data_IF_480958924797
#
_entry.id   IF_480958924797
#
_cell.length_a   1.000
_cell.length_b   1.000
_cell.length_c   1.000
_cell.angle_alpha   90.00
_cell.angle_beta   90.00
_cell.angle_gamma   90.00
#
_symmetry.space_group_name_H-M   'P 1'
#
loop_
_entity.id
_entity.type
_entity.pdbx_description
1 polymer ?
#
# COMPACT_ATOMS: atom_id res chain seq x y z
N UNK A 1 -20.82 41.22 30.96
CA UNK A 1 -19.35 40.45 31.45
C UNK A 1 -19.67 39.00 30.84
N UNK A 2 -19.59 38.50 29.93
CA UNK A 2 -19.67 37.49 29.15
C UNK A 2 -18.45 37.19 28.14
N UNK A 3 -17.37 37.77 27.79
CA UNK A 3 -16.36 37.65 26.94
C UNK A 3 -15.18 37.06 27.47
N UNK A 4 -14.86 37.39 28.87
CA UNK A 4 -13.45 36.75 29.61
C UNK A 4 -13.79 35.25 29.52
N UNK A 5 -14.66 34.60 29.95
CA UNK A 5 -14.50 33.45 30.36
C UNK A 5 -14.99 32.54 29.14
N UNK A 6 -15.37 32.83 27.69
CA UNK A 6 -15.24 31.45 26.72
C UNK A 6 -13.69 31.69 26.18
N UNK A 7 -12.91 32.49 26.43
CA UNK A 7 -11.55 32.62 25.94
C UNK A 7 -10.76 32.14 26.46
N UNK A 8 -11.15 32.10 28.00
CA UNK A 8 -10.29 30.91 28.85
C UNK A 8 -10.41 29.32 28.51
N UNK A 9 -12.11 28.93 28.33
CA UNK A 9 -12.38 27.46 28.26
C UNK A 9 -11.27 27.37 27.24
N UNK A 10 -11.59 27.86 25.75
CA UNK A 10 -10.66 27.63 24.28
C UNK A 10 -9.22 27.27 24.48
N UNK A 11 -8.84 28.65 24.99
CA UNK A 11 -7.60 28.13 25.53
C UNK A 11 -6.63 27.11 26.49
N UNK A 12 -7.88 26.98 27.73
CA UNK A 12 -7.93 25.47 28.16
C UNK A 12 -7.86 24.22 27.54
N UNK A 13 -9.12 23.99 26.39
CA UNK A 13 -9.39 23.59 25.52
C UNK A 13 -8.21 23.06 24.40
N UNK A 14 -7.48 24.13 24.34
CA UNK A 14 -6.21 23.97 23.07
C UNK A 14 -4.61 23.40 23.81
N UNK A 15 -4.58 24.23 25.14
CA UNK A 15 -3.74 23.69 25.62
C UNK A 15 -3.60 21.77 26.39
N UNK A 16 -5.13 21.38 26.79
CA UNK A 16 -5.06 19.79 27.05
C UNK A 16 -5.05 19.02 25.97
N UNK A 17 -5.68 19.69 24.80
CA UNK A 17 -5.01 18.58 22.82
C UNK A 17 -3.58 18.98 22.82
N UNK A 18 -2.86 19.90 23.49
CA UNK A 18 -1.47 19.88 23.22
C UNK A 18 -1.15 18.67 23.93
N UNK A 19 -1.31 18.69 24.78
CA UNK A 19 -0.70 17.93 26.12
C UNK A 19 -0.62 16.11 25.69
N UNK A 20 -2.28 15.80 25.54
CA UNK A 20 -2.39 14.35 24.72
C UNK A 20 -1.22 14.01 23.50
N UNK A 21 -0.93 14.69 23.14
CA UNK A 21 -0.03 14.93 22.01
C UNK A 21 1.68 14.51 22.38
N UNK A 22 1.80 14.49 24.00
CA UNK A 22 3.51 14.56 23.91
C UNK A 22 3.29 12.62 24.78
N UNK A 23 2.55 11.86 24.61
CA UNK A 23 3.04 10.53 25.07
C UNK A 23 3.95 9.70 24.15
N UNK A 24 4.89 9.36 24.15
CA UNK A 24 5.80 9.16 23.15
C UNK A 24 4.92 7.65 23.19
N UNK A 25 4.76 7.17 21.93
CA UNK A 25 4.53 6.38 21.46
C UNK A 25 5.22 4.93 21.75
N UNK A 26 4.53 4.07 22.27
CA UNK A 26 4.72 2.68 23.10
C UNK A 26 5.55 1.91 22.36
N UNK A 27 6.70 1.85 23.40
CA UNK A 27 8.03 0.99 22.62
C UNK A 27 8.38 0.42 23.23
N UNK A 28 9.45 -1.00 22.95
CA UNK A 28 9.61 -2.11 23.84
C UNK A 28 11.04 -2.50 23.52
N UNK A 29 11.92 -3.14 24.41
CA UNK A 29 12.92 -3.48 24.22
C UNK A 29 13.15 -4.40 23.68
N UNK A 30 14.32 -4.69 22.35
CA UNK A 30 14.69 -5.53 21.48
C UNK A 30 14.20 -6.99 21.51
N UNK A 31 13.17 -7.34 20.61
CA UNK A 31 12.81 -8.74 20.64
C UNK A 31 13.40 -10.01 20.72
N UNK A 32 13.05 -11.03 21.47
CA UNK A 32 13.99 -12.41 20.60
C UNK A 32 13.03 -13.20 20.88
N UNK A 33 13.41 -14.32 20.01
CA UNK A 33 13.05 -15.71 19.30
C UNK A 33 11.51 -15.79 18.50
N UNK A 34 11.33 -14.60 17.63
CA UNK A 34 10.42 -14.50 17.12
C UNK A 34 10.48 -15.09 15.94
N UNK A 35 11.43 -15.58 15.58
CA UNK A 35 11.25 -16.52 13.89
C UNK A 35 11.29 -18.18 14.29
N UNK A 36 10.82 -18.72 13.46
CA UNK A 36 9.32 -18.77 13.11
C UNK A 36 8.50 -18.04 13.03
N UNK A 37 7.61 -16.95 12.08
CA UNK A 37 6.85 -16.06 12.80
C UNK A 37 5.79 -16.67 13.54
N UNK A 38 4.84 -16.10 14.36
CA UNK A 38 4.14 -16.33 15.28
C UNK A 38 3.62 -15.88 16.56
N UNK A 39 1.91 -16.36 16.88
CA UNK A 39 1.41 -15.36 17.98
C UNK A 39 0.91 -13.94 17.31
N UNK A 40 0.41 -13.16 17.81
CA UNK A 40 0.05 -12.05 17.86
C UNK A 40 0.44 -10.38 16.84
N UNK A 41 1.82 -10.51 16.54
CA UNK A 41 1.67 -10.13 15.17
C UNK A 41 2.05 -10.89 14.21
N UNK A 42 1.60 -11.84 13.88
CA UNK A 42 1.35 -12.66 12.61
C UNK A 42 0.19 -12.78 12.20
N UNK A 43 0.02 -12.32 10.75
CA UNK A 43 -0.96 -12.00 10.02
C UNK A 43 -1.07 -13.12 9.29
N UNK A 44 -0.06 -14.12 9.42
CA UNK A 44 -0.40 -15.38 7.62
C UNK A 44 0.66 -15.21 6.97
N UNK A 45 0.85 -15.78 6.48
CA UNK A 45 1.98 -16.06 5.23
C UNK A 45 1.33 -15.31 3.81
N UNK A 46 2.40 -14.93 3.29
CA UNK A 46 2.10 -14.36 1.59
C UNK A 46 2.16 -15.30 0.78
N UNK A 47 1.36 -15.56 0.01
CA UNK A 47 1.21 -16.43 -1.17
C UNK A 47 2.26 -15.97 -2.34
N UNK A 48 2.18 -17.05 -3.03
CA UNK A 48 3.20 -16.60 -4.47
C UNK A 48 2.34 -16.94 -5.46
N UNK A 49 2.81 -15.89 -6.66
CA UNK A 49 2.20 -15.99 -7.88
C UNK A 49 3.31 -15.56 -8.63
N UNK A 50 3.34 -16.45 -10.14
CA UNK A 50 4.31 -16.19 -11.38
C UNK A 50 4.02 -15.48 -12.26
N UNK A 51 4.77 -14.32 -12.16
CA UNK A 51 4.72 -13.11 -13.95
C UNK A 51 5.33 -13.50 -15.12
N UNK A 52 4.35 -13.99 -15.93
CA UNK A 52 4.86 -14.65 -17.14
C UNK A 52 5.30 -13.34 -17.94
N UNK A 53 6.62 -12.76 -17.93
CA UNK A 53 7.45 -12.06 -18.99
C UNK A 53 6.89 -12.02 -20.24
N UNK A 54 7.01 -13.17 -20.64
CA UNK A 54 6.44 -13.93 -22.05
C UNK A 54 5.34 -13.50 -22.42
N UNK A 55 4.23 -13.28 -22.10
CA UNK A 55 2.93 -12.64 -22.28
C UNK A 55 3.20 -10.98 -22.39
N UNK A 56 2.10 -10.66 -23.09
CA UNK A 56 2.18 -9.20 -23.60
C UNK A 56 2.17 -8.60 -22.52
N UNK A 57 2.83 -7.36 -22.03
CA UNK A 57 1.94 -6.37 -20.69
C UNK A 57 0.64 -6.60 -20.20
N UNK A 58 -0.51 -6.13 -21.12
CA UNK A 58 -1.62 -6.69 -20.50
C UNK A 58 -1.92 -7.35 -20.28
N UNK A 59 -1.84 -8.94 -20.18
CA UNK A 59 -2.04 -10.19 -19.95
C UNK A 59 -1.55 -10.50 -18.58
N UNK A 60 -0.18 -9.86 -18.07
CA UNK A 60 0.98 -10.26 -17.24
C UNK A 60 -0.14 -10.53 -15.64
N UNK A 61 -1.01 -9.66 -15.40
CA UNK A 61 -1.68 -9.56 -13.86
C UNK A 61 -3.18 -10.28 -13.94
N UNK A 62 -3.45 -10.87 -15.02
CA UNK A 62 -4.67 -11.78 -15.13
C UNK A 62 -5.17 -12.32 -13.98
N UNK A 63 -4.38 -13.50 -14.16
CA UNK A 63 -4.28 -14.54 -13.16
C UNK A 63 -4.33 -14.20 -11.68
N UNK A 64 -3.13 -13.45 -11.15
CA UNK A 64 -3.38 -12.41 -10.22
C UNK A 64 -4.54 -12.23 -9.95
N UNK A 65 -4.91 -11.39 -10.04
CA UNK A 65 -6.18 -10.62 -10.37
C UNK A 65 -7.48 -11.27 -10.61
N UNK A 66 -7.63 -12.26 -11.48
CA UNK A 66 -8.89 -13.02 -11.04
C UNK A 66 -8.93 -13.90 -9.51
N UNK A 67 -8.05 -13.56 -8.66
CA UNK A 67 -8.31 -14.19 -7.29
C UNK A 67 -8.59 -12.91 -6.29
N UNK A 68 -7.41 -12.13 -6.78
CA UNK A 68 -7.54 -10.60 -5.99
C UNK A 68 -8.23 -9.54 -6.53
N UNK A 69 -9.07 -9.51 -7.29
CA UNK A 69 -9.67 -8.71 -7.73
C UNK A 69 -10.99 -7.93 -7.02
N UNK A 70 -11.88 -8.80 -6.22
CA UNK A 70 -12.52 -8.33 -5.24
C UNK A 70 -12.29 -7.86 -3.96
N UNK A 71 -10.96 -7.97 -3.57
CA UNK A 71 -9.98 -7.52 -2.53
C UNK A 71 -9.77 -6.15 -2.92
N UNK A 72 -9.04 -6.00 -3.89
CA UNK A 72 -8.48 -4.89 -4.81
C UNK A 72 -9.54 -3.97 -4.69
N UNK A 73 -11.01 -4.43 -5.30
CA UNK A 73 -12.24 -3.49 -5.18
C UNK A 73 -12.50 -2.60 -4.24
N UNK A 74 -12.22 -3.51 -2.90
CA UNK A 74 -12.54 -3.82 -1.35
C UNK A 74 -11.75 -2.23 -1.15
N UNK A 75 -10.73 -2.10 -1.75
CA UNK A 75 -9.70 -0.55 -0.75
C UNK A 75 -9.88 0.33 -1.66
N UNK A 76 -10.03 0.04 -3.05
CA UNK A 76 -10.22 1.31 -4.18
C UNK A 76 -11.71 2.08 -3.52
N UNK A 77 -12.73 1.02 -3.60
CA UNK A 77 -13.80 1.68 -2.74
C UNK A 77 -13.71 2.27 -1.72
N UNK A 78 -13.19 1.45 -0.57
CA UNK A 78 -12.91 2.78 0.64
C UNK A 78 -11.91 3.63 0.27
N UNK A 79 -11.18 3.96 -0.11
CA UNK A 79 -10.31 4.97 -0.63
C UNK A 79 -11.00 5.92 -1.32
N UNK A 80 -11.98 5.93 -2.17
CA UNK A 80 -12.87 6.42 -3.04
C UNK A 80 -14.10 7.35 -2.31
N UNK A 81 -14.62 6.14 -1.32
CA UNK A 81 -15.32 6.63 0.06
C UNK A 81 -14.89 7.65 1.19
N UNK A 82 -13.65 7.41 1.57
CA UNK A 82 -12.75 8.49 2.39
C UNK A 82 -12.83 9.29 1.35
N UNK A 83 -11.88 9.90 0.20
CA UNK A 83 -11.90 10.95 0.02
C UNK A 83 -12.83 11.48 -0.38
N UNK A 84 -14.32 11.41 -0.73
CA UNK A 84 -15.65 11.55 -1.08
C UNK A 84 -16.13 11.93 0.49
N UNK A 85 -15.65 11.62 1.24
CA UNK A 85 -16.33 12.34 2.51
C UNK A 85 -15.80 13.51 3.02
N UNK A 86 -14.33 13.51 2.68
CA UNK A 86 -13.27 15.16 2.68
C UNK A 86 -13.99 15.87 1.51
N UNK A 87 -13.66 15.42 0.87
CA UNK A 87 -14.55 16.11 -0.57
C UNK A 87 -15.61 15.76 -1.17
N UNK A 88 -17.40 16.25 -0.67
CA UNK A 88 -18.26 15.47 -0.68
C UNK A 88 -18.98 16.17 -2.15
N UNK A 89 -18.53 17.12 -2.78
CA UNK A 89 -18.64 17.38 -4.45
C UNK A 89 -18.40 16.44 -5.60
N UNK A 90 -17.89 15.05 -4.73
CA UNK A 90 -17.48 14.39 -6.20
C UNK A 90 -15.85 14.38 -6.95
N UNK A 91 -15.51 15.97 -6.88
CA UNK A 91 -15.22 16.74 -7.84
C UNK A 91 -13.59 15.55 -8.48
N UNK A 92 -13.20 15.22 -7.30
CA UNK A 92 -11.65 14.95 -7.28
C UNK A 92 -12.07 13.24 -7.59
N UNK A 93 -12.68 12.67 -7.76
CA UNK A 93 -13.46 11.45 -8.10
C UNK A 93 -13.79 11.55 -9.66
N UNK A 94 -14.27 12.13 -9.86
CA UNK A 94 -14.67 12.51 -11.30
C UNK A 94 -12.78 12.94 -12.17
N UNK A 95 -12.15 13.83 -11.45
CA UNK A 95 -11.03 14.28 -12.04
C UNK A 95 -10.01 13.30 -12.52
N UNK A 96 -10.28 12.30 -11.44
CA UNK A 96 -9.32 11.19 -11.20
C UNK A 96 -9.69 10.06 -12.73
N UNK A 97 -11.16 10.27 -12.59
CA UNK A 97 -11.50 9.21 -13.76
C UNK A 97 -11.68 9.49 -14.79
N UNK A 98 -11.89 10.60 -15.16
CA UNK A 98 -11.97 11.39 -16.83
C UNK A 98 -10.69 12.09 -17.10
N UNK A 99 -9.69 12.84 -16.03
CA UNK A 99 -8.24 12.97 -16.95
C UNK A 99 -7.48 11.99 -16.42
N UNK A 100 -6.71 11.44 -15.28
CA UNK A 100 -5.54 10.55 -15.48
C UNK A 100 -5.60 9.84 -16.12
N UNK A 101 -6.84 8.61 -16.80
CA UNK A 101 -6.24 8.00 -17.95
C UNK A 101 -5.82 8.79 -19.29
N UNK A 102 -5.50 10.01 -19.68
CA UNK A 102 -5.11 10.56 -20.48
C UNK A 102 -3.54 10.79 -20.13
N UNK A 103 -3.32 10.82 -18.85
CA UNK A 103 -1.63 10.43 -18.37
C UNK A 103 -1.08 8.85 -19.29
N UNK A 104 -1.85 8.11 -18.65
CA UNK A 104 -1.33 6.82 -19.32
C UNK A 104 -0.27 6.44 -20.85
N UNK A 105 -0.45 7.62 -21.90
CA UNK A 105 0.67 7.76 -23.28
C UNK A 105 1.55 7.91 -22.87
N UNK A 106 1.56 9.07 -21.80
CA UNK A 106 3.07 9.40 -21.13
C UNK A 106 3.69 8.51 -20.27
N UNK A 107 3.24 7.19 -19.95
CA UNK A 107 3.81 5.97 -18.99
C UNK A 107 4.67 4.96 -19.85
N UNK A 108 5.77 5.20 -19.24
CA UNK A 108 6.60 4.10 -20.56
C UNK A 108 6.25 2.27 -20.08
N UNK A 109 6.06 1.60 -21.34
CA UNK A 109 5.88 0.83 -21.43
C UNK A 109 7.28 -0.56 -20.61
N UNK A 110 6.86 -1.06 -19.59
CA UNK A 110 5.30 -2.08 -19.86
C UNK A 110 3.89 -1.47 -19.22
N UNK A 111 4.28 -0.71 -18.16
CA UNK A 111 3.11 0.17 -17.15
C UNK A 111 2.15 0.14 -17.83
N UNK A 112 2.06 1.29 -18.79
CA UNK A 112 0.51 1.65 -19.61
C UNK A 112 -0.29 0.61 -19.45
N UNK A 113 0.41 -0.55 -20.37
CA UNK A 113 -0.63 -1.67 -21.00
C UNK A 113 -0.36 -2.91 -19.76
N UNK A 114 0.16 -2.82 -18.89
CA UNK A 114 0.36 -3.79 -17.50
C UNK A 114 -1.17 -3.06 -16.78
N UNK A 115 -1.17 -1.55 -16.51
CA UNK A 115 -2.24 -1.11 -15.81
C UNK A 115 -3.55 -1.50 -16.14
N UNK A 116 -3.41 -0.92 -18.04
CA UNK A 116 -4.91 -1.41 -18.57
C UNK A 116 -5.47 -2.55 -18.18
N UNK A 117 -4.30 -3.81 -18.31
CA UNK A 117 -5.06 -4.84 -18.21
C UNK A 117 -5.91 -5.40 -16.73
N UNK A 118 -5.24 -4.57 -15.77
CA UNK A 118 -6.02 -4.50 -14.70
C UNK A 118 -6.82 -3.49 -14.37
N UNK A 119 -7.02 -2.97 -14.78
CA UNK A 119 -8.74 -2.61 -14.85
C UNK A 119 -9.45 -2.90 -15.52
N UNK A 120 -9.00 -3.53 -16.83
CA UNK A 120 -10.16 -4.85 -17.35
C UNK A 120 -10.38 -5.69 -16.97
N UNK A 121 -9.40 -6.25 -15.98
CA UNK A 121 -9.68 -7.50 -15.56
C UNK A 121 -10.72 -7.20 -14.27
N UNK A 122 -10.27 -6.05 -13.55
CA UNK A 122 -11.27 -5.69 -11.90
C UNK A 122 -12.54 -5.43 -12.40
N UNK A 123 -12.34 -4.52 -13.27
CA UNK A 123 -13.33 -3.57 -13.41
C UNK A 123 -13.93 -2.03 -13.01
N UNK A 124 -12.25 -1.85 -12.76
CA UNK A 124 -12.23 -0.96 -11.97
C UNK A 124 -11.35 -0.01 -13.21
N UNK A 125 -12.09 1.90 -12.81
CA UNK A 125 -11.77 2.58 -13.16
C UNK A 125 -10.17 2.61 -13.81
N UNK A 126 -9.48 2.91 -14.81
CA UNK A 126 -8.20 3.07 -15.18
C UNK A 126 -7.53 4.58 -14.46
N UNK A 127 -8.06 5.23 -14.24
CA UNK A 127 -7.94 6.29 -13.58
C UNK A 127 -7.60 6.11 -11.66
N UNK A 128 -8.67 5.25 -11.77
CA UNK A 128 -8.15 4.38 -10.16
C UNK A 128 -6.81 3.78 -10.23
N UNK A 129 -7.07 2.87 -11.29
CA UNK A 129 -5.64 2.09 -10.96
C UNK A 129 -4.18 2.65 -11.25
N UNK A 130 -4.56 4.04 -11.57
CA UNK A 130 -3.04 5.00 -12.32
C UNK A 130 -2.89 5.72 -10.63
N UNK A 131 -4.01 6.15 -10.22
CA UNK A 131 -3.85 7.00 -8.96
C UNK A 131 -3.43 5.83 -8.05
N UNK A 132 -3.73 4.27 -7.34
CA UNK A 132 -3.12 3.45 -6.62
C UNK A 132 -1.89 3.08 -6.87
N UNK A 133 -1.24 3.59 -8.19
CA UNK A 133 -0.15 3.15 -8.39
C UNK A 133 0.85 4.78 -8.44
N UNK A 134 0.53 5.36 -8.07
CA UNK A 134 1.08 7.13 -7.47
C UNK A 134 1.05 6.75 -6.35
N UNK A 135 -0.23 6.34 -5.36
CA UNK A 135 0.18 6.43 -4.08
C UNK A 135 0.98 5.77 -3.43
N UNK A 136 1.90 4.76 -4.12
CA UNK A 136 2.97 4.10 -3.59
C UNK A 136 4.11 4.96 -3.35
N UNK A 137 4.24 6.10 -4.24
CA UNK A 137 5.14 6.84 -4.32
C UNK A 137 4.90 8.13 -3.29
N UNK A 138 4.09 8.36 -2.64
CA UNK A 138 4.14 9.22 -1.53
C UNK A 138 3.61 8.76 -0.29
N UNK A 139 3.27 7.42 -0.14
CA UNK A 139 3.00 7.58 1.67
C UNK A 139 3.28 6.17 1.62
N UNK A 140 4.59 5.91 1.48
CA UNK A 140 5.28 4.56 1.95
C UNK A 140 6.01 4.94 2.94
N UNK A 141 5.99 4.35 4.10
CA UNK A 141 7.27 4.57 5.14
C UNK A 141 7.79 2.93 5.24
N UNK A 142 9.54 2.82 5.27
CA UNK A 142 9.97 1.78 5.45
C UNK A 142 11.25 1.72 6.59
N UNK A 143 12.01 0.62 7.24
CA UNK A 143 12.73 0.27 8.06
C UNK A 143 13.81 -0.85 6.80
N UNK A 144 14.44 -0.74 6.08
CA UNK A 144 15.60 -1.15 5.72
C UNK A 144 17.16 -1.47 6.37
N UNK A 145 17.74 -3.08 6.36
CA UNK A 145 18.85 -3.34 6.96
C UNK A 145 19.17 -4.20 5.92
N UNK A 146 20.75 -4.03 5.64
CA UNK A 146 21.43 -4.67 5.26
C UNK A 146 22.70 -5.09 6.40
N UNK A 147 23.23 -6.55 6.39
CA UNK A 147 24.14 -6.55 7.30
C UNK A 147 24.46 -7.42 6.60
N UNK A 148 26.17 -7.51 6.77
CA UNK A 148 27.50 -8.84 6.14
C UNK A 148 27.82 -9.57 7.47
N UNK A 149 27.40 -11.20 7.31
CA UNK A 149 28.24 -11.77 8.40
C UNK A 149 29.87 -12.14 8.42
N UNK A 150 30.60 -12.45 9.67
CA UNK A 150 31.67 -12.45 9.44
C UNK A 150 32.73 -13.26 8.59
N UNK A 151 32.00 -14.31 7.52
CA UNK A 151 31.83 -15.07 6.21
C UNK A 151 31.65 -13.86 5.02
N UNK A 152 31.25 -12.98 4.83
CA UNK A 152 31.26 -12.05 3.83
C UNK A 152 29.32 -12.28 3.22
N UNK A 153 28.38 -13.02 4.15
CA UNK A 153 27.48 -13.46 3.59
C UNK A 153 26.31 -11.96 3.56
N UNK A 154 25.87 -11.97 3.06
CA UNK A 154 24.86 -10.63 2.68
C UNK A 154 23.69 -11.32 2.85
N UNK A 155 22.41 -10.53 4.19
CA UNK A 155 21.19 -10.64 4.22
C UNK A 155 20.71 -8.73 4.29
N UNK A 156 19.57 -8.72 3.49
CA UNK A 156 18.79 -7.68 3.64
C UNK A 156 17.48 -8.17 4.00
N UNK A 157 17.35 -7.43 5.09
CA UNK A 157 16.18 -7.58 5.55
C UNK A 157 15.21 -6.27 5.69
N UNK A 158 13.59 -5.75 6.03
CA UNK A 158 12.86 -4.85 5.81
C UNK A 158 11.66 -4.67 6.18
N UNK A 159 11.34 -3.85 6.65
CA UNK A 159 9.26 -4.17 7.18
C UNK A 159 9.53 -3.17 6.23
N UNK A 160 7.43 -3.21 5.68
CA UNK A 160 7.14 -2.40 4.96
C UNK A 160 5.57 -1.80 6.01
N UNK A 161 5.09 -0.05 5.98
CA UNK A 161 4.97 0.14 6.41
C UNK A 161 3.99 1.05 5.51
N UNK A 162 2.89 1.38 5.36
CA UNK A 162 1.83 2.07 4.41
C UNK A 162 1.03 3.14 5.20
N UNK A 163 0.88 4.31 5.07
CA UNK A 163 0.19 5.11 5.73
C UNK A 163 -0.32 6.13 5.27
N UNK A 164 -1.83 6.59 4.48
CA UNK A 164 -2.50 7.36 3.82
C UNK A 164 -3.06 7.55 4.49
N UNK A 165 -2.83 7.43 6.01
CA UNK A 165 -3.83 8.11 7.42
C UNK A 165 -5.03 8.75 7.21
N UNK A 166 -5.90 8.42 5.85
CA UNK A 166 -7.46 8.34 5.71
C UNK A 166 -8.05 7.33 6.28
N UNK A 167 -9.41 7.18 7.12
CA UNK A 167 -10.38 6.02 7.28
C UNK A 167 -9.38 5.77 8.53
N UNK A 168 -9.46 5.79 9.96
CA UNK A 168 -9.49 5.54 11.55
C UNK A 168 -10.65 4.82 11.84
N UNK A 169 -10.35 3.53 12.38
CA UNK A 169 -11.24 2.65 12.92
C UNK A 169 -11.39 2.02 14.24
N UNK A 170 -12.11 3.54 14.97
CA UNK A 170 -12.11 3.46 16.65
C UNK A 170 -12.60 2.04 17.24
N UNK A 171 -12.61 0.66 16.35
CA UNK A 171 -13.15 -0.03 16.93
C UNK A 171 -11.74 -1.26 17.36
N UNK A 172 -11.30 -1.27 16.51
CA UNK A 172 -10.04 -2.10 16.44
C UNK A 172 -8.51 -1.02 16.53
N UNK A 173 -8.39 0.36 16.43
CA UNK A 173 -7.63 1.24 16.79
C UNK A 173 -6.49 1.04 15.06
N UNK A 174 -7.27 1.12 13.98
CA UNK A 174 -6.08 0.85 13.16
C UNK A 174 -6.77 1.60 11.64
N UNK A 175 -5.76 2.16 10.67
CA UNK A 175 -6.47 2.43 9.33
C UNK A 175 -6.93 1.46 8.72
N UNK A 176 -7.82 2.28 7.99
CA UNK A 176 -8.49 1.42 7.21
C UNK A 176 -7.84 0.76 5.95
N UNK A 177 -7.38 2.17 4.97
CA UNK A 177 -6.37 1.59 3.85
C UNK A 177 -5.15 0.01 3.83
N UNK A 178 -4.79 0.86 5.29
CA UNK A 178 -3.26 0.19 5.58
C UNK A 178 -3.59 -1.85 6.31
N UNK A 179 -5.26 -1.74 6.59
CA UNK A 179 -5.28 -2.76 7.30
C UNK A 179 -6.23 -3.71 5.68
N UNK A 180 -6.66 -3.15 4.93
CA UNK A 180 -7.36 -3.57 3.22
C UNK A 180 -6.04 -3.80 2.50
N UNK A 181 -4.83 -3.05 2.61
CA UNK A 181 -3.45 -3.76 1.85
C UNK A 181 -2.97 -5.14 2.59
N UNK A 182 -3.10 -5.55 3.59
CA UNK A 182 -2.68 -6.49 3.99
C UNK A 182 -2.96 -7.81 2.99
N UNK A 183 -3.96 -8.15 2.82
CA UNK A 183 -4.61 -9.38 1.76
C UNK A 183 -4.28 -9.29 0.47
N UNK A 184 -3.94 -7.87 0.15
CA UNK A 184 -3.63 -7.62 -1.44
C UNK A 184 -1.70 -7.84 -1.70
N UNK A 185 -0.97 -7.83 -0.30
CA UNK A 185 0.35 -8.55 -0.82
C UNK A 185 0.68 -9.84 -0.62
N UNK A 186 1.28 -9.88 -1.81
CA UNK A 186 1.50 -10.92 -2.67
C UNK A 186 3.18 -11.34 -3.20
N UNK A 187 3.99 -12.24 -3.10
CA UNK A 187 5.29 -12.55 -3.60
C UNK A 187 5.08 -13.19 -5.01
N UNK A 188 6.14 -12.37 -5.98
CA UNK A 188 5.82 -13.00 -7.00
C UNK A 188 6.90 -13.51 -7.92
N UNK A 189 7.25 -14.28 -8.42
CA UNK A 189 8.41 -14.78 -9.44
C UNK A 189 8.18 -14.39 -10.31
N UNK A 190 9.10 -13.51 -11.08
CA UNK A 190 8.83 -12.74 -12.55
C UNK A 190 9.75 -13.71 -13.39
N UNK A 191 8.78 -14.57 -14.01
CA UNK A 191 9.85 -15.97 -15.08
C UNK A 191 9.78 -15.09 -16.87
N UNK A 192 10.98 -15.33 -17.16
CA UNK A 192 10.76 -15.56 -18.53
C UNK A 192 12.06 -16.72 -19.56
N UNK A 193 10.72 -16.99 -20.32
CA UNK A 193 11.45 -18.70 -20.71
C UNK A 193 11.29 -19.91 -19.89
N UNK A 194 10.63 -19.66 -18.79
CA UNK A 194 10.10 -20.44 -17.51
C UNK A 194 11.53 -20.47 -16.73
N UNK A 195 12.21 -19.50 -16.17
CA UNK A 195 13.25 -19.17 -15.87
C UNK A 195 13.25 -17.49 -14.62
N UNK A 196 13.22 -17.78 -13.32
CA UNK A 196 13.06 -16.42 -12.69
C UNK A 196 14.36 -15.73 -13.01
N UNK A 197 13.72 -14.75 -13.31
CA UNK A 197 14.39 -13.35 -13.63
C UNK A 197 14.60 -12.67 -12.21
N UNK A 198 13.99 -11.94 -11.02
CA UNK A 198 13.62 -11.98 -10.20
C UNK A 198 12.09 -12.06 -9.13
N UNK A 199 13.01 -11.74 -8.12
CA UNK A 199 11.16 -11.81 -7.08
C UNK A 199 11.88 -10.77 -6.69
N UNK A 200 9.76 -10.96 -5.76
CA UNK A 200 9.62 -9.15 -5.14
C UNK A 200 8.43 -9.78 -4.00
N UNK A 201 8.63 -8.59 -3.47
CA UNK A 201 6.77 -8.84 -2.74
C UNK A 201 6.51 -7.27 -3.25
N UNK A 202 5.33 -7.33 -3.81
CA UNK A 202 4.39 -6.20 -3.95
C UNK A 202 2.73 -6.32 -3.71
N UNK A 203 1.94 -5.70 -4.18
CA UNK A 203 0.42 -5.72 -3.66
C UNK A 203 0.00 -5.60 -5.27
N UNK A 204 -1.14 -6.81 -5.20
CA UNK A 204 -1.81 -6.79 -6.47
C UNK A 204 -2.49 -5.58 -7.05
N UNK A 205 -2.63 -5.01 -8.28
CA UNK A 205 -3.04 -3.91 -8.54
C UNK A 205 -1.74 -2.73 -9.17
N UNK A 206 -0.56 -3.11 -8.15
CA UNK A 206 1.08 -2.16 -8.61
C UNK A 206 1.91 -2.79 -9.53
N UNK A 207 1.72 -2.08 -10.26
CA UNK A 207 3.01 -2.47 -11.33
C UNK A 207 4.54 -2.41 -11.51
N UNK A 208 4.63 -1.47 -10.11
CA UNK A 208 5.94 -0.67 -9.32
C UNK A 208 6.35 -2.01 -8.87
N UNK A 209 7.90 -2.07 -8.10
CA UNK A 209 8.50 -2.83 -7.08
C UNK A 209 9.10 -2.31 -6.39
N UNK A 210 8.38 -2.21 -5.16
CA UNK A 210 9.33 -1.69 -4.14
C UNK A 210 10.13 -2.48 -2.90
N UNK A 211 10.03 -3.88 -3.63
CA UNK A 211 11.40 -4.93 -2.52
C UNK A 211 11.28 -5.83 -3.36
N UNK A 212 12.88 -6.39 -3.85
CA UNK A 212 12.94 -7.47 -4.77
C UNK A 212 14.42 -7.90 -4.54
N UNK A 213 14.34 -9.00 -5.02
CA UNK A 213 15.76 -9.62 -5.55
C UNK A 213 16.14 -10.40 -6.76
N UNK A 214 17.38 -10.40 -7.18
CA UNK A 214 17.18 -11.17 -8.32
C UNK A 214 18.89 -12.15 -7.76
N UNK A 215 18.35 -13.46 -8.34
CA UNK A 215 19.73 -14.72 -7.73
C UNK A 215 20.27 -14.70 -8.75
N UNK A 216 21.73 -14.32 -8.38
CA UNK A 216 22.84 -14.39 -8.70
C UNK A 216 23.38 -15.36 -9.52
#
# INVERSE_FOLDING_TARGET
>A
MLGRSLLTWVLAAAVTCAQAQQVPPWTEDCRKSTYPPSGPTYRGPVPWYTINLDLPPYKRWHELLAHKAPVLRTLVNSISNLVNAFVPSGKIMQMVDEKLPGLIGSIPGPFGEEMRGIADVTGIPLGEIISFNIFYELFTMCTSIITEDGKGHLLHGRNMDFGIFLGWNINNNTWVVTEELKPLTVNLDFQRNNKTVFKATSFAGYVGMLTGFKDC
#
